data_IF_048241932182
#
_entry.id   IF_048241932182
#
_cell.length_a   1.000
_cell.length_b   1.000
_cell.length_c   1.000
_cell.angle_alpha   90.00
_cell.angle_beta   90.00
_cell.angle_gamma   90.00
#
_symmetry.space_group_name_H-M   'P 1'
#
loop_
_entity.id
_entity.type
_entity.pdbx_description
1 polymer ?
#
# COMPACT_ATOMS: atom_id res chain seq x y z
N UNK A 1 -1.33 2.06 -26.42
CA UNK A 1 -1.39 1.07 -27.41
C UNK A 1 -0.42 0.08 -26.89
N UNK A 2 1.50 0.11 -26.92
CA UNK A 2 2.05 -1.35 -26.46
C UNK A 2 1.39 -1.23 -24.91
N UNK A 3 1.32 -0.60 -23.45
CA UNK A 3 1.09 -1.12 -22.19
C UNK A 3 -0.14 -1.67 -22.06
N UNK A 4 -1.48 -1.08 -22.64
CA UNK A 4 -2.78 -1.65 -22.31
C UNK A 4 -2.35 -3.20 -23.57
N UNK A 5 -1.85 -3.63 -24.29
CA UNK A 5 -1.56 -4.65 -24.83
C UNK A 5 -0.94 -5.94 -24.27
N UNK A 6 0.30 -5.29 -23.53
CA UNK A 6 1.15 -5.77 -22.15
C UNK A 6 0.19 -6.18 -20.94
N UNK A 7 -0.84 -5.14 -20.48
CA UNK A 7 -1.28 -5.25 -19.52
C UNK A 7 -3.03 -6.54 -19.56
N UNK A 8 -2.88 -6.46 -20.89
CA UNK A 8 -3.88 -7.40 -20.86
C UNK A 8 -3.65 -9.29 -21.12
N UNK A 9 -1.94 -8.66 -21.85
CA UNK A 9 -1.49 -10.51 -22.22
C UNK A 9 -1.50 -10.87 -20.65
N UNK A 10 -1.07 -9.71 -19.57
CA UNK A 10 -0.70 -10.27 -18.25
C UNK A 10 -1.90 -11.21 -17.54
N UNK A 11 -3.29 -10.26 -17.85
CA UNK A 11 -4.22 -10.74 -17.54
C UNK A 11 -4.85 -11.98 -17.86
N UNK A 12 -4.62 -12.00 -19.26
CA UNK A 12 -4.72 -13.45 -20.75
C UNK A 12 -3.99 -14.98 -19.40
N UNK A 13 -2.26 -14.15 -19.36
CA UNK A 13 -1.95 -15.70 -18.86
C UNK A 13 -2.27 -15.62 -17.16
N UNK A 14 -2.14 -14.45 -16.67
CA UNK A 14 -3.09 -15.07 -15.32
C UNK A 14 -4.61 -16.38 -15.04
N UNK A 15 -4.94 -15.68 -15.79
CA UNK A 15 -6.46 -16.17 -16.23
C UNK A 15 -6.58 -17.85 -16.44
N UNK A 16 -6.29 -17.82 -17.53
CA UNK A 16 -5.49 -19.12 -18.53
C UNK A 16 -4.66 -19.96 -16.95
N UNK A 17 -3.48 -19.69 -16.25
CA UNK A 17 -3.24 -20.46 -15.42
C UNK A 17 -3.83 -20.56 -14.31
N UNK A 18 -4.75 -19.56 -14.16
CA UNK A 18 -5.58 -20.01 -12.83
C UNK A 18 -6.92 -21.28 -13.34
N UNK A 19 -7.19 -20.96 -14.82
CA UNK A 19 -8.37 -21.80 -14.94
C UNK A 19 -7.88 -23.32 -15.67
N UNK A 20 -6.21 -23.15 -15.45
CA UNK A 20 -5.64 -24.61 -15.88
C UNK A 20 -5.73 -25.48 -14.76
N UNK A 21 -4.97 -24.19 -13.43
CA UNK A 21 -4.65 -25.34 -12.40
C UNK A 21 -6.23 -25.60 -11.41
N UNK A 22 -7.60 -24.64 -11.85
CA UNK A 22 -8.47 -25.48 -11.32
C UNK A 22 -9.07 -26.70 -12.34
N UNK A 23 -8.89 -26.67 -13.75
CA UNK A 23 -9.04 -28.03 -14.48
C UNK A 23 -8.45 -29.38 -14.04
N UNK A 24 -7.13 -29.54 -13.42
CA UNK A 24 -6.16 -30.21 -13.22
C UNK A 24 -6.13 -30.41 -11.44
N UNK A 25 -7.15 -29.37 -10.82
CA UNK A 25 -7.09 -29.67 -8.99
C UNK A 25 -7.93 -31.16 -8.84
N UNK A 26 -7.42 -31.99 -8.34
CA UNK A 26 -8.23 -34.05 -8.08
C UNK A 26 -9.05 -33.30 -6.73
N UNK A 27 -9.18 -32.50 -6.35
CA UNK A 27 -10.02 -31.97 -4.69
C UNK A 27 -10.57 -31.16 -4.45
N UNK A 28 -11.89 -30.91 -3.45
CA UNK A 28 -12.57 -30.03 -3.55
C UNK A 28 -11.88 -28.39 -3.31
N UNK A 29 -11.51 -27.40 -3.63
CA UNK A 29 -11.23 -26.18 -3.49
C UNK A 29 -11.23 -25.60 -2.38
N UNK A 30 -12.28 -25.88 -1.84
CA UNK A 30 -12.39 -25.03 -0.17
C UNK A 30 -13.80 -25.97 1.03
N UNK A 31 -14.03 -27.28 0.30
CA UNK A 31 -15.32 -27.62 1.15
C UNK A 31 -14.53 -28.41 2.72
N UNK A 32 -15.16 -27.91 3.37
CA UNK A 32 -14.55 -28.65 4.52
C UNK A 32 -13.47 -28.26 5.37
N UNK A 33 -12.25 -27.41 4.87
CA UNK A 33 -11.56 -27.03 5.38
C UNK A 33 -11.70 -25.66 6.14
N UNK A 34 -11.35 -25.60 7.86
CA UNK A 34 -11.42 -24.88 8.58
C UNK A 34 -9.94 -23.74 7.80
N UNK A 35 -10.16 -22.48 8.24
CA UNK A 35 -9.20 -21.60 7.89
C UNK A 35 -8.09 -21.33 9.33
N UNK A 36 -7.70 -22.55 9.45
CA UNK A 36 -6.66 -22.79 10.60
C UNK A 36 -6.05 -24.57 10.41
N UNK A 37 -4.87 -24.21 10.37
CA UNK A 37 -4.50 -25.45 9.87
C UNK A 37 -4.04 -26.68 11.07
N UNK A 38 -4.75 -26.29 12.34
CA UNK A 38 -4.90 -27.07 13.37
C UNK A 38 -6.33 -27.59 13.89
N UNK A 39 -7.50 -27.28 12.40
CA UNK A 39 -8.41 -27.70 12.46
C UNK A 39 -9.64 -27.62 13.89
N UNK A 40 -9.33 -26.70 14.20
CA UNK A 40 -10.13 -25.92 15.18
C UNK A 40 -10.72 -24.80 14.87
N UNK A 41 -12.36 -24.31 14.95
CA UNK A 41 -12.86 -23.17 14.65
C UNK A 41 -12.35 -22.22 14.90
N UNK A 42 -12.01 -20.89 13.71
CA UNK A 42 -11.46 -19.26 14.34
C UNK A 42 -12.37 -18.94 15.54
N UNK A 43 -11.40 -18.47 16.31
CA UNK A 43 -11.86 -18.09 17.52
C UNK A 43 -12.31 -16.66 17.54
N UNK A 44 -11.42 -15.80 16.38
CA UNK A 44 -11.46 -14.60 16.79
C UNK A 44 -13.00 -13.78 15.30
N UNK A 45 -13.82 -13.53 14.92
CA UNK A 45 -14.31 -12.42 14.09
C UNK A 45 -13.38 -12.01 13.28
N UNK A 46 -13.74 -12.37 11.85
CA UNK A 46 -13.11 -11.88 10.75
C UNK A 46 -13.05 -10.19 10.53
N UNK A 47 -14.08 -9.70 11.78
CA UNK A 47 -14.06 -8.15 11.40
C UNK A 47 -13.34 -7.49 12.79
N UNK A 48 -13.26 -8.55 13.82
CA UNK A 48 -12.80 -8.09 15.17
C UNK A 48 -11.70 -7.26 15.01
N UNK A 49 -11.50 -6.49 16.41
CA UNK A 49 -10.61 -4.78 16.38
C UNK A 49 -9.29 -5.29 16.23
N UNK A 50 -8.56 -5.11 15.71
CA UNK A 50 -6.95 -4.96 15.75
C UNK A 50 -6.22 -3.93 16.26
N UNK A 51 -5.56 -3.86 16.74
CA UNK A 51 -4.27 -2.59 17.45
C UNK A 51 -4.71 -0.95 16.53
N UNK A 52 -4.73 -0.19 17.59
CA UNK A 52 -5.02 0.65 16.80
C UNK A 52 -4.03 1.37 16.39
N UNK A 53 -2.86 0.93 16.70
CA UNK A 53 -1.51 1.04 16.26
C UNK A 53 -1.25 1.24 14.54
N UNK A 54 -1.88 0.00 13.59
CA UNK A 54 -1.61 0.43 12.15
C UNK A 54 -2.31 1.33 11.63
N UNK A 55 -3.38 1.98 12.60
CA UNK A 55 -3.90 3.18 11.96
C UNK A 55 -3.13 4.01 11.36
N UNK A 56 -2.04 4.38 12.67
CA UNK A 56 -1.50 5.88 13.20
C UNK A 56 -0.28 5.28 11.61
N UNK A 57 0.05 4.35 11.58
CA UNK A 57 1.36 4.33 10.47
C UNK A 57 0.65 4.12 8.90
N UNK A 58 -0.68 3.69 9.16
CA UNK A 58 -1.19 3.95 7.69
C UNK A 58 -1.66 5.30 7.27
N UNK A 59 -1.93 5.95 8.56
CA UNK A 59 -1.95 8.09 8.01
C UNK A 59 -1.03 8.40 8.02
N UNK A 60 0.35 8.03 8.53
CA UNK A 60 1.28 8.61 8.51
C UNK A 60 1.97 8.36 6.75
N UNK A 61 1.67 7.21 6.54
CA UNK A 61 2.59 6.73 5.04
C UNK A 61 1.58 7.32 3.99
N UNK A 62 0.03 7.79 4.17
CA UNK A 62 -0.78 7.96 3.18
C UNK A 62 -0.38 9.06 2.70
N UNK A 63 -0.16 10.19 4.12
CA UNK A 63 0.26 11.94 4.50
C UNK A 63 1.71 11.89 3.45
N UNK A 64 2.96 11.18 3.62
CA UNK A 64 3.64 11.05 2.94
C UNK A 64 3.44 10.61 1.58
N UNK A 65 2.60 9.58 1.04
CA UNK A 65 2.41 9.30 -0.32
C UNK A 65 1.65 10.09 -0.92
N UNK A 66 1.36 11.21 -0.69
CA UNK A 66 0.86 12.31 -1.03
C UNK A 66 1.93 13.36 -1.57
N UNK A 67 2.45 13.45 -0.67
CA UNK A 67 3.93 14.27 -1.08
C UNK A 67 4.57 13.75 -2.85
N UNK A 68 4.42 12.86 -3.06
CA UNK A 68 4.84 12.72 -4.02
C UNK A 68 3.97 12.61 -4.81
N UNK A 69 3.15 12.71 -5.20
CA UNK A 69 1.89 13.57 -6.27
C UNK A 69 2.76 15.02 -6.00
N UNK A 70 2.77 15.98 -5.30
CA UNK A 70 2.99 16.93 -5.50
C UNK A 70 4.65 17.16 -5.82
N UNK A 71 5.69 16.45 -6.04
CA UNK A 71 6.59 16.27 -6.40
C UNK A 71 6.97 16.18 -8.14
N UNK A 72 5.79 15.18 -8.65
CA UNK A 72 5.74 15.72 -10.34
C UNK A 72 5.51 16.28 -10.87
N UNK A 73 4.19 17.69 -10.41
CA UNK A 73 4.18 19.16 -11.02
C UNK A 73 5.45 19.80 -10.76
N UNK A 74 6.11 19.85 -9.77
CA UNK A 74 7.16 20.26 -9.62
C UNK A 74 8.51 20.02 -10.29
N UNK A 75 8.55 18.84 -10.54
CA UNK A 75 9.57 18.20 -10.70
C UNK A 75 9.88 18.86 -12.68
N UNK A 76 8.84 18.74 -13.35
CA UNK A 76 8.59 19.42 -14.39
C UNK A 76 8.53 21.18 -14.49
N UNK A 77 8.31 21.61 -13.49
CA UNK A 77 8.70 23.55 -13.54
C UNK A 77 9.28 23.83 -12.82
N UNK A 78 10.49 23.03 -11.92
CA UNK A 78 11.98 23.72 -11.50
C UNK A 78 13.10 24.05 -12.53
N UNK A 79 13.11 23.63 -13.88
CA UNK A 79 13.03 24.22 -15.15
C UNK A 79 13.55 25.49 -15.43
N UNK A 80 12.36 26.13 -15.60
CA UNK A 80 11.36 27.10 -15.54
C UNK A 80 11.34 28.60 -14.35
N UNK A 81 11.40 28.25 -12.98
CA UNK A 81 11.44 29.13 -12.16
C UNK A 81 12.54 28.95 -11.54
N UNK A 82 13.55 27.78 -11.34
CA UNK A 82 14.82 27.68 -10.81
C UNK A 82 14.84 27.70 -9.28
N UNK A 83 15.74 28.36 -8.43
CA UNK A 83 16.70 28.08 -7.14
C UNK A 83 14.81 28.46 -6.72
N UNK A 84 13.92 29.44 -6.66
CA UNK A 84 12.35 29.66 -5.71
C UNK A 84 12.48 28.28 -6.11
N UNK A 85 11.81 27.19 -6.89
CA UNK A 85 11.08 26.25 -6.56
C UNK A 85 11.61 25.25 -5.86
N UNK A 86 13.17 25.25 -6.19
CA UNK A 86 13.48 24.44 -4.82
C UNK A 86 13.74 24.70 -3.67
N UNK A 87 13.77 25.72 -2.64
CA UNK A 87 13.36 26.25 -1.97
C UNK A 87 12.01 26.13 -1.35
N UNK A 88 10.61 26.10 -1.92
CA UNK A 88 9.56 26.01 -1.65
C UNK A 88 9.11 24.24 -1.62
N UNK A 89 10.13 23.53 -2.53
CA UNK A 89 10.22 21.98 -2.80
C UNK A 89 10.75 21.37 -1.07
N UNK A 90 11.54 21.95 -0.63
CA UNK A 90 12.79 21.55 0.47
C UNK A 90 11.82 22.22 1.82
N UNK A 91 10.92 23.10 1.75
CA UNK A 91 9.95 23.39 2.68
C UNK A 91 8.80 22.79 3.12
N UNK A 92 8.40 23.00 1.59
CA UNK A 92 7.52 21.65 1.64
C UNK A 92 7.58 20.25 2.78
N UNK A 93 8.87 19.73 1.93
CA UNK A 93 9.56 18.54 2.90
C UNK A 93 9.37 18.75 4.45
N UNK A 94 10.49 20.08 4.37
CA UNK A 94 10.93 20.40 5.50
C UNK A 94 9.44 20.11 7.21
N UNK A 95 8.33 20.61 6.41
CA UNK A 95 6.94 20.57 6.96
C UNK A 95 6.33 19.24 6.98
N UNK A 96 6.10 18.50 6.03
CA UNK A 96 5.71 16.95 6.03
C UNK A 96 6.46 16.16 7.34
N UNK A 97 7.80 16.29 7.18
CA UNK A 97 8.83 15.53 8.24
C UNK A 97 8.73 16.56 9.74
N UNK A 98 8.52 17.83 9.94
CA UNK A 98 7.98 17.94 10.66
C UNK A 98 6.60 17.19 11.46
N UNK A 99 5.95 16.91 10.59
CA UNK A 99 4.37 16.28 11.26
C UNK A 99 4.94 14.56 11.52
N UNK A 100 5.71 14.10 11.00
CA UNK A 100 6.62 12.51 11.33
C UNK A 100 7.19 12.45 12.62
N UNK A 101 8.12 13.47 12.65
CA UNK A 101 8.71 13.89 13.83
C UNK A 101 7.60 13.73 15.38
N UNK A 102 6.80 14.99 15.00
CA UNK A 102 5.89 14.68 15.81
C UNK A 102 4.79 13.73 16.32
N UNK A 103 4.76 12.93 15.32
CA UNK A 103 4.05 11.28 15.63
C UNK A 103 5.32 10.47 16.28
N UNK A 104 6.19 10.78 15.72
CA UNK A 104 7.15 10.23 16.74
C UNK A 104 7.61 10.38 17.83
N UNK A 105 7.33 11.78 18.58
CA UNK A 105 7.49 12.06 19.72
C UNK A 105 6.10 11.40 20.38
N UNK A 106 5.08 11.81 19.67
CA UNK A 106 4.28 11.19 20.93
C UNK A 106 3.87 9.79 20.34
N UNK A 107 5.23 8.98 20.31
CA UNK A 107 5.00 7.55 20.46
C UNK A 107 4.30 6.54 19.27
N UNK A 108 3.60 7.23 17.99
CA UNK A 108 2.65 6.36 17.62
C UNK A 108 3.28 5.33 16.87
N UNK A 109 4.75 5.40 17.31
CA UNK A 109 5.70 4.29 16.31
C UNK A 109 6.37 3.74 17.25
N UNK A 110 6.01 3.17 18.50
CA UNK A 110 6.09 2.37 19.87
C UNK A 110 5.75 0.80 19.67
N UNK A 111 6.97 0.25 19.56
CA UNK A 111 6.37 -1.28 19.58
C UNK A 111 6.51 -2.15 21.07
N UNK A 112 5.77 -1.33 21.89
CA UNK A 112 6.02 -1.73 23.43
C UNK A 112 4.58 -1.96 23.68
#
# INVERSE_FOLDING_TARGET
MPLAVLAGAVVLVVSVVVGMAQLVSVGPVLKGRLPHLGGLPPVEHAVSRFHVRWYAVTMIFLAFDMEMIFMYPWAVVVATMGTAAVVEMFLFLAILLAGVVYAWREGALRWT
#
